data_IF_628405935411
#
_entry.id   IF_628405935411
#
_cell.length_a   1.000
_cell.length_b   1.000
_cell.length_c   1.000
_cell.angle_alpha   90.00
_cell.angle_beta   90.00
_cell.angle_gamma   90.00
#
_symmetry.space_group_name_H-M   'P 1'
#
loop_
_entity.id
_entity.type
_entity.pdbx_description
1 polymer ?
#
# COMPACT_ATOMS: atom_id res chain seq x y z
N UNK A 1 -9.76 16.92 -12.88
CA UNK A 1 -10.31 18.20 -12.34
C UNK A 1 -11.09 18.14 -11.90
N UNK A 2 -12.66 17.32 -11.48
CA UNK A 2 -13.37 16.76 -10.78
C UNK A 2 -13.56 16.59 -9.20
N UNK A 3 -12.22 15.80 -8.84
CA UNK A 3 -12.54 15.41 -7.70
C UNK A 3 -11.45 16.34 -7.07
N UNK A 4 -10.62 17.58 -7.16
CA UNK A 4 -9.85 18.51 -6.32
C UNK A 4 -10.67 19.24 -5.81
N UNK A 5 -11.86 19.36 -5.15
CA UNK A 5 -12.86 20.04 -4.40
C UNK A 5 -12.62 19.00 -3.22
N UNK A 6 -13.38 17.80 -3.57
CA UNK A 6 -13.46 16.44 -2.58
C UNK A 6 -12.08 16.60 -2.23
N UNK A 7 -11.09 16.12 -2.75
CA UNK A 7 -9.66 16.09 -2.51
C UNK A 7 -8.90 17.04 -1.22
N UNK A 8 -9.62 18.48 -1.50
CA UNK A 8 -8.85 19.47 -0.63
C UNK A 8 -9.86 19.88 0.74
N UNK A 9 -11.53 18.93 0.39
CA UNK A 9 -12.47 19.10 1.80
C UNK A 9 -11.75 18.05 2.46
N UNK A 10 -11.02 16.43 1.59
CA UNK A 10 -10.35 15.51 2.54
C UNK A 10 -9.33 16.00 3.27
N UNK A 11 -8.33 16.75 2.71
CA UNK A 11 -6.95 16.83 3.21
C UNK A 11 -7.88 17.87 4.31
N UNK A 12 -8.12 18.78 4.36
CA UNK A 12 -8.66 20.03 5.71
C UNK A 12 -9.30 19.16 6.15
N UNK A 13 -10.50 17.87 6.45
CA UNK A 13 -11.04 17.37 7.53
C UNK A 13 -10.23 16.51 8.15
N UNK A 14 -8.92 16.02 7.40
CA UNK A 14 -7.99 14.74 7.85
C UNK A 14 -7.24 15.57 8.95
N UNK A 15 -7.01 16.85 8.64
CA UNK A 15 -6.26 17.56 9.33
C UNK A 15 -4.94 17.93 9.35
N UNK A 16 -4.88 18.43 7.64
CA UNK A 16 -3.76 19.07 6.58
C UNK A 16 -3.03 17.94 6.17
N UNK A 17 -2.17 18.13 5.11
CA UNK A 17 -1.21 17.21 4.78
C UNK A 17 -0.07 17.03 5.91
N UNK A 18 0.17 17.46 7.21
CA UNK A 18 1.06 17.54 8.04
C UNK A 18 0.52 16.39 8.79
N UNK A 19 -0.22 16.30 8.69
CA UNK A 19 -1.23 15.20 9.87
C UNK A 19 -1.00 14.00 9.08
N UNK A 20 -0.75 13.31 7.85
CA UNK A 20 -1.10 12.00 6.93
C UNK A 20 0.56 12.04 7.05
N UNK A 21 0.70 10.76 7.77
CA UNK A 21 1.71 9.87 7.67
C UNK A 21 1.69 8.96 6.75
N UNK A 22 1.02 8.09 5.86
CA UNK A 22 0.62 7.62 4.57
C UNK A 22 -0.67 7.42 4.23
N UNK A 23 -1.00 7.22 2.74
CA UNK A 23 -2.03 7.50 1.87
C UNK A 23 -1.84 6.50 1.21
N UNK A 24 -2.52 5.03 1.40
CA UNK A 24 -2.87 3.91 0.09
C UNK A 24 -4.12 3.77 0.17
N UNK A 25 -4.78 3.23 -1.22
CA UNK A 25 -5.76 2.78 -1.81
C UNK A 25 -6.07 1.26 -1.87
N UNK A 26 -7.46 0.96 -1.75
CA UNK A 26 -7.85 0.17 -2.51
C UNK A 26 -9.29 0.05 -3.38
N UNK A 27 -9.42 -1.40 -4.04
CA UNK A 27 -10.70 -0.95 -4.53
C UNK A 27 -11.57 -0.04 -4.50
N UNK A 28 -12.18 0.71 -3.70
CA UNK A 28 -13.29 0.96 -3.08
C UNK A 28 -12.97 1.84 -1.94
N UNK A 29 -12.07 1.62 -0.97
CA UNK A 29 -11.71 2.82 0.25
C UNK A 29 -9.79 3.59 0.46
N UNK A 30 -10.16 4.86 0.81
CA UNK A 30 -9.01 5.40 1.26
C UNK A 30 -8.10 5.03 2.19
N UNK A 31 -7.63 4.24 2.72
CA UNK A 31 -7.10 4.33 4.19
C UNK A 31 -5.90 5.30 4.36
N UNK A 32 -5.60 6.23 5.19
CA UNK A 32 -5.23 7.12 5.69
C UNK A 32 -4.49 6.77 6.80
N UNK A 33 -2.87 6.94 7.50
CA UNK A 33 -2.71 6.67 8.49
C UNK A 33 -1.97 7.83 8.97
N UNK A 34 -3.33 8.57 10.08
CA UNK A 34 -2.73 9.55 10.89
C UNK A 34 -1.74 9.68 11.59
N UNK A 35 -0.68 10.97 11.91
CA UNK A 35 -0.09 11.18 13.13
C UNK A 35 -1.32 11.24 13.85
N UNK A 36 -2.22 12.25 14.65
CA UNK A 36 -3.45 12.40 15.42
C UNK A 36 -4.68 12.35 14.97
N UNK A 37 -5.57 11.05 15.24
CA UNK A 37 -6.55 10.82 14.67
C UNK A 37 -7.83 11.79 14.99
N UNK A 38 -7.27 12.54 16.45
CA UNK A 38 -8.14 13.33 16.99
C UNK A 38 -8.70 14.99 16.15
N UNK A 39 -7.44 14.87 15.22
CA UNK A 39 -7.57 16.20 14.40
C UNK A 39 -8.70 16.09 12.85
N UNK A 40 -8.87 14.27 13.18
CA UNK A 40 -9.61 14.02 11.69
C UNK A 40 -11.01 14.13 11.75
N UNK A 41 -11.90 14.85 11.25
CA UNK A 41 -13.19 15.23 11.16
C UNK A 41 -13.90 14.03 10.17
N UNK A 42 -14.27 13.00 11.26
CA UNK A 42 -14.85 12.02 10.26
C UNK A 42 -16.76 12.26 10.27
N UNK A 43 -16.90 13.30 11.48
CA UNK A 43 -18.62 13.61 11.42
C UNK A 43 -18.86 14.44 9.97
N UNK A 44 -17.70 15.28 9.56
CA UNK A 44 -17.95 16.48 8.41
C UNK A 44 -17.41 15.50 6.72
N UNK A 45 -16.97 14.32 6.98
CA UNK A 45 -16.62 13.31 6.04
C UNK A 45 -17.56 12.75 5.66
N UNK A 46 -18.27 12.36 6.61
CA UNK A 46 -19.53 11.86 5.96
C UNK A 46 -20.48 12.21 5.33
N UNK A 47 -20.53 13.82 5.99
CA UNK A 47 -22.08 14.70 5.12
C UNK A 47 -21.46 15.04 3.57
N UNK A 48 -20.60 14.81 3.06
CA UNK A 48 -19.64 14.88 1.96
C UNK A 48 -20.49 13.87 0.95
N UNK A 49 -21.58 13.92 -0.13
CA UNK A 49 -21.75 13.17 -0.90
C UNK A 49 -20.92 12.24 -1.55
N UNK A 50 -19.84 12.87 -1.94
CA UNK A 50 -19.19 11.57 -2.54
C UNK A 50 -18.37 10.89 -1.52
N UNK A 51 -18.53 10.61 -0.15
CA UNK A 51 -18.19 9.75 0.77
C UNK A 51 -19.16 8.73 1.25
N UNK A 52 -19.36 7.78 1.16
CA UNK A 52 -20.24 6.60 1.77
C UNK A 52 -20.55 6.03 3.15
N UNK A 53 -19.12 6.21 3.59
CA UNK A 53 -19.01 5.83 4.90
C UNK A 53 -17.19 6.24 5.44
N UNK A 54 -17.05 7.01 6.92
CA UNK A 54 -15.55 6.79 7.15
C UNK A 54 -16.25 5.74 8.38
N UNK A 55 -14.65 4.97 8.53
CA UNK A 55 -14.48 4.19 9.31
C UNK A 55 -13.39 4.08 10.14
N UNK A 56 -12.99 4.16 11.35
CA UNK A 56 -11.91 4.08 12.26
C UNK A 56 -11.34 3.05 12.83
N UNK A 57 -10.48 2.24 12.63
CA UNK A 57 -10.40 0.49 13.02
C UNK A 57 -8.20 0.89 13.06
N UNK A 58 -7.82 0.31 14.51
CA UNK A 58 -6.77 -0.45 14.23
C UNK A 58 -5.57 1.18 14.36
N UNK A 59 -6.05 2.04 14.46
CA UNK A 59 -5.29 3.34 14.36
C UNK A 59 -4.86 3.40 12.79
N UNK A 60 -5.84 3.04 12.05
CA UNK A 60 -6.20 3.76 10.68
C UNK A 60 -8.00 4.12 10.56
N UNK A 61 -7.40 5.69 9.61
CA UNK A 61 -8.39 6.10 9.23
C UNK A 61 -9.25 5.69 7.68
N UNK A 62 -10.48 5.72 7.65
CA UNK A 62 -10.62 4.69 5.85
C UNK A 62 -11.93 5.73 5.92
N UNK A 63 -11.99 5.61 4.75
CA UNK A 63 -12.80 7.02 3.87
C UNK A 63 -13.35 5.88 2.87
N UNK A 64 -14.50 5.54 2.55
CA UNK A 64 -15.20 4.35 1.51
C UNK A 64 -15.43 5.84 0.57
N UNK A 65 -15.37 5.23 -0.92
CA UNK A 65 -15.41 6.45 -1.63
C UNK A 65 -16.57 5.45 -2.56
N UNK A 66 -15.91 4.67 -3.11
CA UNK A 66 -16.93 3.52 -4.16
C UNK A 66 -15.55 3.82 -5.31
N UNK A 67 -15.95 3.17 -6.42
CA UNK A 67 -15.19 3.05 -7.71
C UNK A 67 -14.52 4.05 -8.01
N UNK A 68 -14.85 5.18 -7.86
CA UNK A 68 -13.66 6.37 -8.18
C UNK A 68 -12.60 6.86 -7.29
N UNK A 69 -12.14 6.15 -6.27
CA UNK A 69 -11.14 5.90 -5.20
C UNK A 69 -10.31 6.02 -5.71
N UNK A 70 -9.56 5.78 -7.17
CA UNK A 70 -8.37 5.81 -7.68
C UNK A 70 -8.14 7.32 -8.18
N UNK A 71 -9.14 8.43 -8.47
CA UNK A 71 -9.30 9.16 -9.16
C UNK A 71 -8.92 10.25 -7.86
N UNK A 72 -9.40 9.98 -7.10
CA UNK A 72 -9.44 11.11 -5.64
C UNK A 72 -8.35 10.84 -4.60
N UNK A 73 -7.62 9.82 -5.21
CA UNK A 73 -6.43 9.05 -4.39
C UNK A 73 -5.63 10.04 -4.80
N UNK A 74 -5.41 10.34 -6.73
CA UNK A 74 -4.81 11.12 -7.15
C UNK A 74 -4.62 12.40 -6.76
N UNK A 75 -5.54 12.74 -6.46
CA UNK A 75 -6.36 14.07 -6.59
C UNK A 75 -5.78 14.61 -5.27
N UNK A 76 -6.15 13.84 -4.30
CA UNK A 76 -5.47 14.25 -2.66
C UNK A 76 -4.02 14.33 -2.63
N UNK A 77 -3.58 12.80 -3.65
CA UNK A 77 -2.07 12.72 -3.88
C UNK A 77 -1.13 14.50 -4.19
N UNK A 78 -2.13 15.01 -5.46
CA UNK A 78 -1.69 16.06 -5.84
C UNK A 78 -1.98 17.40 -5.15
N UNK A 79 -2.77 17.23 -4.29
CA UNK A 79 -2.99 18.93 -3.25
C UNK A 79 -2.39 18.57 -2.44
N UNK A 80 -1.78 17.32 -1.27
CA UNK A 80 -1.05 16.84 -0.40
C UNK A 80 0.43 17.52 -0.88
N UNK A 81 0.77 17.46 -2.21
CA UNK A 81 2.39 17.16 -2.50
C UNK A 81 3.14 16.16 -2.57
N UNK A 82 2.58 14.93 -2.59
CA UNK A 82 3.16 13.89 -2.61
C UNK A 82 3.22 13.50 -3.71
N UNK A 83 3.74 14.74 -4.64
CA UNK A 83 5.11 13.63 -6.00
C UNK A 83 6.36 13.62 -5.28
N UNK A 84 6.88 12.09 -6.16
CA UNK A 84 6.33 11.18 -6.74
C UNK A 84 7.34 9.49 -6.56
N UNK A 85 6.96 9.06 -7.23
CA UNK A 85 8.10 7.81 -7.27
C UNK A 85 9.10 7.29 -5.92
N UNK A 86 8.63 7.31 -5.42
CA UNK A 86 9.40 6.78 -3.72
C UNK A 86 8.45 5.90 -2.56
N UNK A 87 8.56 4.88 -3.12
CA UNK A 87 8.46 3.89 -1.53
C UNK A 87 7.46 3.88 -0.76
N UNK A 88 6.71 2.94 -0.01
CA UNK A 88 6.05 3.44 1.26
C UNK A 88 6.98 4.41 2.31
N UNK A 89 6.17 5.26 2.41
CA UNK A 89 7.07 6.80 3.05
C UNK A 89 6.99 5.74 4.79
N UNK A 90 8.26 5.89 4.67
CA UNK A 90 8.59 4.89 5.91
C UNK A 90 8.44 5.95 7.36
N UNK A 91 7.75 5.39 8.44
CA UNK A 91 7.22 5.80 9.34
C UNK A 91 7.89 6.75 10.17
N UNK A 92 8.08 8.07 9.92
CA UNK A 92 8.88 9.05 10.26
C UNK A 92 7.92 9.56 11.57
N UNK A 93 7.35 9.01 13.42
CA UNK A 93 6.17 8.80 14.07
C UNK A 93 6.30 8.29 14.94
N UNK A 94 6.89 7.07 15.03
CA UNK A 94 6.95 6.31 15.98
C UNK A 94 8.43 5.90 16.62
N UNK A 95 8.67 5.56 17.61
CA UNK A 95 10.00 4.74 17.94
C UNK A 95 10.15 3.43 17.16
N UNK A 96 10.78 3.57 15.85
CA UNK A 96 10.92 2.94 14.64
C UNK A 96 12.19 2.00 15.95
N UNK A 97 11.64 0.40 16.73
CA UNK A 97 12.65 0.14 17.39
C UNK A 97 13.64 -0.85 16.38
N UNK A 98 14.61 -0.58 16.75
CA UNK A 98 15.58 -1.14 16.19
C UNK A 98 15.83 -2.09 15.56
N UNK A 99 14.95 -2.86 15.54
CA UNK A 99 14.41 -4.01 14.99
C UNK A 99 13.89 -3.70 14.02
N UNK A 100 12.68 -3.03 13.42
CA UNK A 100 12.22 -2.79 12.41
C UNK A 100 12.80 -1.81 11.40
N UNK A 101 14.20 -1.25 11.90
CA UNK A 101 15.25 -0.22 10.75
C UNK A 101 16.21 -2.00 10.28
N UNK A 102 16.35 -2.69 11.19
CA UNK A 102 17.24 -4.13 10.40
C UNK A 102 16.51 -4.45 9.77
N UNK A 103 15.30 -4.72 9.77
CA UNK A 103 14.33 -5.85 9.08
C UNK A 103 13.76 -4.93 7.94
N UNK A 104 14.05 -3.53 7.98
CA UNK A 104 13.69 -2.90 6.41
C UNK A 104 15.31 -2.58 5.09
N UNK A 105 16.27 -2.39 6.92
CA UNK A 105 17.93 -3.11 5.63
C UNK A 105 17.75 -4.14 5.24
N UNK A 106 17.40 -5.64 5.98
CA UNK A 106 17.59 -6.95 5.25
C UNK A 106 16.19 -6.75 3.85
N UNK A 107 15.00 -6.23 4.29
CA UNK A 107 14.26 -6.35 3.05
C UNK A 107 14.67 -5.88 2.00
N UNK A 108 15.21 -4.41 2.02
CA UNK A 108 15.26 -3.55 0.96
C UNK A 108 16.84 -4.39 0.42
N UNK A 109 17.76 -5.29 0.95
CA UNK A 109 18.31 -6.46 0.05
C UNK A 109 18.03 -7.19 -0.39
N UNK A 110 17.01 -8.25 0.13
CA UNK A 110 16.09 -9.15 -0.64
C UNK A 110 15.37 -8.80 -2.03
N UNK A 111 14.32 -7.78 -1.72
CA UNK A 111 13.32 -7.29 -2.65
C UNK A 111 13.87 -7.61 -3.89
N UNK A 112 15.29 -7.24 -4.75
CA UNK A 112 15.97 -7.25 -5.78
C UNK A 112 15.84 -8.67 -6.44
N UNK A 113 16.02 -9.53 -5.32
CA UNK A 113 16.09 -11.10 -5.66
C UNK A 113 14.87 -11.74 -5.55
N UNK A 114 13.89 -11.52 -5.17
CA UNK A 114 12.53 -12.22 -4.91
C UNK A 114 12.05 -12.80 -6.20
N UNK A 115 12.38 -11.69 -7.08
CA UNK A 115 11.41 -12.21 -8.37
C UNK A 115 12.15 -13.17 -9.34
N UNK A 116 13.41 -13.34 -9.01
CA UNK A 116 14.69 -14.29 -9.40
C UNK A 116 14.49 -15.80 -8.63
N UNK A 117 14.62 -15.57 -7.35
CA UNK A 117 14.30 -16.50 -6.15
C UNK A 117 12.85 -17.74 -6.80
N UNK A 118 11.59 -16.73 -7.02
CA UNK A 118 10.52 -17.29 -7.22
C UNK A 118 10.50 -17.76 -9.01
N UNK A 119 10.95 -17.58 -9.92
CA UNK A 119 11.19 -17.73 -11.16
C UNK A 119 12.23 -19.27 -10.95
N UNK A 120 13.20 -19.31 -9.79
CA UNK A 120 13.83 -20.37 -9.74
C UNK A 120 13.30 -21.54 -9.47
N UNK A 121 12.31 -20.99 -8.52
CA UNK A 121 11.47 -22.25 -7.30
C UNK A 121 10.50 -22.85 -8.13
N UNK A 122 9.72 -22.52 -9.10
CA UNK A 122 8.84 -22.38 -10.33
C UNK A 122 9.14 -23.00 -11.25
N UNK A 123 10.52 -22.80 -11.64
CA UNK A 123 11.04 -23.92 -12.36
C UNK A 123 11.70 -25.27 -12.18
N UNK A 124 12.36 -25.45 -10.68
CA UNK A 124 12.55 -26.49 -10.09
C UNK A 124 11.27 -27.13 -10.10
N UNK A 125 9.78 -26.73 -9.23
CA UNK A 125 8.92 -27.61 -9.15
C UNK A 125 8.08 -27.91 -10.66
N UNK A 126 8.27 -27.25 -11.64
CA UNK A 126 8.13 -27.71 -12.70
C UNK A 126 8.80 -28.96 -13.04
N UNK A 127 10.18 -28.95 -13.24
CA UNK A 127 11.44 -30.15 -13.08
C UNK A 127 11.04 -31.50 -12.35
N UNK A 128 10.66 -30.97 -10.53
CA UNK A 128 9.93 -32.23 -10.20
C UNK A 128 8.64 -32.62 -10.74
N UNK A 129 7.94 -32.14 -11.30
CA UNK A 129 6.53 -32.60 -11.74
C UNK A 129 6.91 -33.28 -12.60
N UNK A 130 7.76 -33.21 -14.09
CA UNK A 130 8.16 -33.51 -14.90
C UNK A 130 8.80 -34.97 -14.47
N UNK A 131 9.77 -34.96 -13.54
CA UNK A 131 10.05 -36.28 -13.20
C UNK A 131 9.04 -37.24 -12.61
N UNK A 132 8.44 -36.68 -12.05
CA UNK A 132 7.03 -37.61 -11.13
C UNK A 132 6.29 -38.06 -12.31
N UNK A 133 5.70 -37.27 -13.04
CA UNK A 133 4.69 -37.72 -14.43
C UNK A 133 5.90 -38.62 -15.22
N UNK A 134 7.15 -39.06 -15.24
CA UNK A 134 7.74 -39.95 -16.22
C UNK A 134 7.86 -39.32 -17.28
N UNK A 135 8.18 -38.30 -17.68
CA UNK A 135 8.46 -37.48 -18.86
C UNK A 135 10.26 -37.38 -18.42
N UNK A 136 10.74 -37.37 -17.47
CA UNK A 136 12.14 -36.74 -17.38
C UNK A 136 12.66 -38.08 -16.27
N UNK A 137 13.54 -38.65 -16.89
CA UNK A 137 14.62 -39.19 -15.33
C UNK A 137 15.78 -38.49 -15.30
N UNK A 138 16.28 -39.55 -13.80
CA UNK A 138 17.11 -38.33 -13.11
C UNK A 138 18.52 -38.46 -13.96
N UNK A 139 18.81 -39.91 -15.06
CA UNK A 139 19.80 -40.25 -15.44
C UNK A 139 20.11 -39.30 -16.53
N UNK A 140 18.80 -38.36 -16.99
CA UNK A 140 19.21 -37.93 -18.66
C UNK A 140 19.54 -36.34 -18.41
N UNK A 141 20.91 -36.09 -19.98
CA UNK A 141 21.72 -35.13 -19.33
C UNK A 141 20.64 -33.28 -19.30
N UNK A 142 19.51 -33.53 -19.31
CA UNK A 142 18.48 -32.35 -19.66
C UNK A 142 17.84 -31.97 -18.21
N UNK A 143 18.52 -33.20 -17.38
CA UNK A 143 17.53 -33.20 -15.90
C UNK A 143 19.08 -32.05 -14.90
N UNK A 144 20.28 -32.62 -15.24
CA UNK A 144 21.65 -32.40 -14.74
C UNK A 144 22.23 -30.67 -14.76
#
# INVERSE_FOLDING_TARGET
MEYKALAQDILSRVGGKENIVSLVHCATRLRFKLKDSKKADAEGLKANPGIIMVVESGGQFQVVIGNHVHDVWLAVRGEAGLTDDSEPVAVKGEKVSIIGQLIDIVSGIFTPFIGVLAASGILKGLLALAVVCGWLTTQQATYK
#
